data_IF_710364011465
#
_entry.id   IF_710364011465
#
_cell.length_a   1.000
_cell.length_b   1.000
_cell.length_c   1.000
_cell.angle_alpha   90.00
_cell.angle_beta   90.00
_cell.angle_gamma   90.00
#
_symmetry.space_group_name_H-M   'P 1'
#
loop_
_entity.id
_entity.type
_entity.pdbx_description
1 polymer ?
#
# COMPACT_ATOMS: atom_id res chain seq x y z
N UNK A 1 5.63 1.69 22.23
CA UNK A 1 4.04 1.35 21.82
C UNK A 1 3.84 0.66 20.30
N UNK A 2 3.13 -0.99 20.48
CA UNK A 2 3.36 -2.41 19.28
C UNK A 2 2.98 -1.32 17.74
N UNK A 3 3.37 -1.79 17.20
CA UNK A 3 3.51 -1.41 15.74
C UNK A 3 1.90 -1.54 15.42
N UNK A 4 1.84 -0.65 14.33
CA UNK A 4 -0.11 -0.87 13.62
C UNK A 4 -0.79 -0.25 15.07
N UNK A 5 -0.37 -0.15 16.30
CA UNK A 5 -1.47 -0.07 17.30
C UNK A 5 -2.82 0.72 16.73
N UNK A 6 -2.94 1.83 16.49
CA UNK A 6 -3.53 3.06 15.94
C UNK A 6 -3.95 2.85 14.80
N UNK A 7 -3.50 1.94 13.80
CA UNK A 7 -4.05 1.20 12.20
C UNK A 7 -5.01 1.85 12.41
N UNK A 8 -6.15 1.26 13.35
CA UNK A 8 -7.92 1.43 12.46
C UNK A 8 -8.23 2.83 12.72
N UNK A 9 -7.25 3.87 13.01
CA UNK A 9 -8.17 5.23 13.62
C UNK A 9 -7.43 5.81 12.69
N UNK A 10 -7.10 5.43 10.98
CA UNK A 10 -6.80 6.22 9.87
C UNK A 10 -8.34 6.20 9.08
N UNK A 11 -9.01 7.87 9.49
CA UNK A 11 -9.99 7.98 8.65
C UNK A 11 -9.73 8.64 7.23
N UNK A 12 -8.56 8.79 6.43
CA UNK A 12 -8.76 9.19 5.23
C UNK A 12 -8.46 7.60 4.63
N UNK A 13 -8.61 8.31 3.54
CA UNK A 13 -8.04 7.37 2.32
C UNK A 13 -6.50 6.42 2.51
N UNK A 14 -6.68 4.95 2.46
CA UNK A 14 -5.17 4.53 2.28
C UNK A 14 -4.97 3.16 0.91
N UNK A 15 -3.95 3.57 0.62
CA UNK A 15 -3.23 3.03 -0.64
C UNK A 15 -2.33 2.07 -0.20
N UNK A 16 -2.03 1.13 -0.21
CA UNK A 16 -1.19 -0.16 0.55
C UNK A 16 -0.35 -0.10 -0.84
N UNK A 17 0.93 -0.57 -1.78
CA UNK A 17 1.16 -0.62 -2.45
C UNK A 17 2.47 -1.96 -2.28
N UNK A 18 2.94 -2.72 -2.88
CA UNK A 18 3.36 -4.42 -2.51
C UNK A 18 3.54 -5.45 -3.44
N UNK A 19 4.75 -5.57 -3.74
CA UNK A 19 5.00 -6.68 -4.50
C UNK A 19 4.89 -8.12 -4.12
N UNK A 20 4.35 -8.85 -5.61
CA UNK A 20 3.46 -9.88 -4.95
C UNK A 20 4.71 -11.01 -4.38
N UNK A 21 5.88 -11.31 -4.78
CA UNK A 21 7.06 -11.67 -4.29
C UNK A 21 8.21 -11.32 -3.09
N UNK A 22 7.61 -9.93 -2.83
CA UNK A 22 8.28 -9.61 -1.91
C UNK A 22 8.52 -10.36 -0.50
N UNK A 23 9.45 -10.50 0.34
CA UNK A 23 9.50 -11.40 1.73
C UNK A 23 8.59 -10.53 2.93
N UNK A 24 8.37 -9.33 2.31
CA UNK A 24 7.96 -8.57 3.07
C UNK A 24 6.59 -7.97 2.72
N UNK A 25 6.01 -9.02 2.23
CA UNK A 25 4.08 -8.60 2.04
C UNK A 25 3.41 -8.96 2.81
N UNK A 26 3.77 -9.78 3.89
CA UNK A 26 3.12 -9.89 4.98
C UNK A 26 2.85 -8.62 5.65
N UNK A 27 3.60 -7.60 5.93
CA UNK A 27 3.49 -6.31 6.14
C UNK A 27 2.12 -5.24 6.19
N UNK A 28 2.01 -5.37 4.83
CA UNK A 28 1.23 -4.83 4.22
C UNK A 28 -0.47 -5.21 4.28
N UNK A 29 0.00 -6.72 4.03
CA UNK A 29 -1.41 -7.70 4.63
C UNK A 29 -2.21 -7.23 6.14
N UNK A 30 -1.32 -7.12 6.77
CA UNK A 30 -1.59 -7.27 8.16
C UNK A 30 -1.79 -5.49 8.69
N UNK A 31 -1.16 -4.73 7.84
CA UNK A 31 -2.00 -3.60 7.68
C UNK A 31 -3.15 -3.22 7.31
N UNK A 32 -3.36 -3.38 6.23
CA UNK A 32 -4.82 -3.99 5.49
C UNK A 32 -5.90 -4.27 6.34
N UNK A 33 -5.77 -5.25 6.96
CA UNK A 33 -6.13 -5.75 7.69
C UNK A 33 -6.89 -5.67 9.16
N UNK A 34 -5.95 -4.41 9.47
CA UNK A 34 -5.98 -3.65 10.40
C UNK A 34 -7.02 -2.22 10.54
N UNK A 35 -6.93 -1.56 8.92
CA UNK A 35 -7.25 -0.61 8.46
C UNK A 35 -8.98 -0.60 8.33
N UNK A 36 -9.51 0.10 8.92
CA UNK A 36 -11.08 0.31 8.90
C UNK A 36 -11.59 1.55 8.01
N UNK A 37 -12.27 1.11 6.75
CA UNK A 37 -13.01 2.06 5.71
C UNK A 37 -13.32 1.01 4.83
N UNK A 38 -14.18 1.85 4.02
CA UNK A 38 -13.99 1.26 2.54
C UNK A 38 -13.42 2.40 1.53
N UNK A 39 -12.72 2.97 1.87
CA UNK A 39 -11.35 3.76 1.74
C UNK A 39 -10.23 3.33 1.63
N UNK A 40 -9.95 1.79 1.54
CA UNK A 40 -8.82 1.07 1.48
C UNK A 40 -8.56 0.43 0.50
N UNK A 41 -7.18 0.50 0.30
CA UNK A 41 -7.05 -0.72 -1.24
C UNK A 41 -5.36 -1.22 -0.77
N UNK A 42 -5.31 -2.36 -1.43
CA UNK A 42 -4.15 -3.12 -1.10
C UNK A 42 -4.12 -3.67 -2.94
N UNK A 43 -2.65 -2.96 -2.99
CA UNK A 43 -2.61 -3.09 -4.74
C UNK A 43 -1.33 -4.37 -4.66
N UNK A 44 -1.34 -5.14 -5.38
CA UNK A 44 -0.45 -6.15 -5.21
C UNK A 44 0.21 -6.43 -7.24
N UNK A 45 1.63 -5.79 -6.96
CA UNK A 45 2.60 -5.70 -7.95
C UNK A 45 2.93 -7.33 -8.76
N UNK A 46 2.42 -8.08 -9.83
CA UNK A 46 2.52 -9.40 -9.91
C UNK A 46 4.44 -9.32 -10.04
N UNK A 47 4.67 -10.56 -9.87
CA UNK A 47 6.39 -10.63 -10.15
C UNK A 47 6.86 -9.88 -9.31
N UNK A 48 6.78 -8.69 -9.40
CA UNK A 48 7.59 -7.66 -7.88
C UNK A 48 8.35 -8.18 -6.91
N UNK A 49 9.66 -8.10 -6.50
CA UNK A 49 9.79 -8.17 -4.79
C UNK A 49 10.44 -6.77 -4.10
N UNK A 50 10.33 -6.85 -3.04
CA UNK A 50 10.81 -5.10 -2.24
C UNK A 50 11.38 -4.34 -2.97
N UNK A 51 12.52 -4.92 -3.37
CA UNK A 51 13.63 -3.72 -4.04
C UNK A 51 13.12 -3.15 -5.31
N UNK A 52 12.41 -4.25 -5.97
CA UNK A 52 11.89 -3.80 -7.33
C UNK A 52 11.37 -2.25 -7.48
N UNK A 53 10.46 -2.17 -6.49
CA UNK A 53 9.62 -1.08 -5.95
C UNK A 53 10.45 0.21 -5.24
N UNK A 54 11.91 0.30 -5.22
CA UNK A 54 12.84 1.21 -4.89
C UNK A 54 13.09 2.42 -6.59
N UNK A 55 13.34 1.36 -7.43
CA UNK A 55 14.75 1.58 -8.84
C UNK A 55 14.02 1.20 -10.26
N UNK A 56 12.79 0.34 -9.86
CA UNK A 56 12.49 -0.14 -11.03
C UNK A 56 10.99 0.92 -11.75
N UNK A 57 11.48 2.09 -12.51
CA UNK A 57 10.57 2.48 -12.64
C UNK A 57 8.89 2.10 -13.82
N UNK A 58 10.00 1.07 -14.51
CA UNK A 58 8.31 0.27 -15.29
C UNK A 58 7.41 -0.57 -13.85
N UNK A 59 7.94 -1.15 -13.02
CA UNK A 59 7.62 -1.88 -12.16
C UNK A 59 6.43 -1.09 -10.96
N UNK A 60 7.19 0.17 -10.68
CA UNK A 60 6.66 1.21 -9.42
C UNK A 60 5.34 1.94 -10.43
N UNK A 61 4.27 1.52 -10.11
CA UNK A 61 2.64 1.91 -10.10
C UNK A 61 2.56 3.55 -10.27
N UNK A 62 3.28 4.15 -10.49
CA UNK A 62 3.50 5.61 -11.11
C UNK A 62 1.97 6.41 -11.10
N UNK A 63 1.37 5.90 -12.13
CA UNK A 63 0.09 6.49 -12.19
C UNK A 63 -0.77 6.03 -11.90
N UNK A 64 -0.99 4.50 -10.53
CA UNK A 64 -1.99 4.66 -9.89
C UNK A 64 -2.16 5.48 -8.51
N UNK A 65 -0.49 5.80 -8.15
CA UNK A 65 -0.14 6.73 -7.34
C UNK A 65 -0.72 7.92 -7.41
N UNK A 66 -0.27 8.83 -8.44
CA UNK A 66 -1.30 10.20 -8.95
C UNK A 66 -2.20 9.81 -9.10
N UNK A 67 -3.06 9.22 -9.43
CA UNK A 67 -4.82 9.07 -9.65
C UNK A 67 -5.02 8.99 -8.01
N UNK A 68 -4.52 8.03 -7.07
CA UNK A 68 -4.96 7.91 -6.08
C UNK A 68 -4.77 9.32 -5.04
N UNK A 69 -3.76 10.17 -4.91
CA UNK A 69 -3.63 11.56 -4.48
C UNK A 69 -4.22 12.75 -5.15
N UNK A 70 -4.84 13.00 -6.70
CA UNK A 70 -5.71 13.73 -7.57
C UNK A 70 -7.00 13.20 -6.56
N UNK A 71 -7.26 11.79 -6.65
CA UNK A 71 -8.62 11.69 -5.95
C UNK A 71 -9.06 12.52 -4.07
N UNK A 72 -8.19 11.85 -3.55
CA UNK A 72 -8.04 11.95 -2.19
C UNK A 72 -7.20 13.28 -1.77
N UNK A 73 -6.41 13.47 -2.24
CA UNK A 73 -5.98 15.44 -1.59
C UNK A 73 -6.73 16.24 -2.23
N UNK A 74 -7.64 16.80 -1.58
CA UNK A 74 -8.40 18.32 -2.26
C UNK A 74 -7.83 19.15 -1.32
#
# INVERSE_FOLDING_TARGET
MPILQYAGEIRSAVLLVHGEKAHSRYFSETAYSKLTGDNKELLIIPGASHTDLNDQMDVIPFGKLKAFFEEYLK
#
